data_IF_148521292495
#
_entry.id   IF_148521292495
#
_cell.length_a   1.000
_cell.length_b   1.000
_cell.length_c   1.000
_cell.angle_alpha   90.00
_cell.angle_beta   90.00
_cell.angle_gamma   90.00
#
_symmetry.space_group_name_H-M   'P 1'
#
loop_
_entity.id
_entity.type
_entity.pdbx_description
1 polymer ?
#
# COMPACT_ATOMS: atom_id res chain seq x y z
N UNK A 1 -26.80 -26.45 28.83
CA UNK A 1 -26.38 -26.68 27.56
C UNK A 1 -25.41 -26.24 26.83
N UNK A 2 -24.00 -26.34 26.63
CA UNK A 2 -23.06 -26.47 26.25
C UNK A 2 -23.37 -25.65 25.04
N UNK A 3 -22.96 -24.63 24.31
CA UNK A 3 -23.25 -24.10 22.99
C UNK A 3 -22.04 -24.68 22.19
N UNK A 4 -22.33 -25.29 21.21
CA UNK A 4 -21.51 -25.70 20.38
C UNK A 4 -21.31 -24.87 19.58
N UNK A 5 -19.77 -23.96 19.40
CA UNK A 5 -20.19 -23.05 18.43
C UNK A 5 -19.30 -23.76 17.26
N UNK A 6 -20.23 -23.44 16.11
CA UNK A 6 -20.21 -24.19 14.87
C UNK A 6 -18.88 -24.50 14.58
N UNK A 7 -17.76 -25.90 14.33
CA UNK A 7 -16.59 -26.04 13.80
C UNK A 7 -16.16 -25.29 12.89
N UNK A 8 -15.14 -24.13 12.75
CA UNK A 8 -15.80 -23.51 11.34
C UNK A 8 -14.86 -23.93 10.38
N UNK A 9 -15.61 -24.21 9.42
CA UNK A 9 -15.02 -24.64 8.22
C UNK A 9 -13.97 -24.52 8.01
N UNK A 10 -13.04 -25.50 7.77
CA UNK A 10 -11.89 -25.57 7.61
C UNK A 10 -11.33 -25.17 6.19
N UNK A 11 -10.55 -23.85 6.11
CA UNK A 11 -10.58 -22.83 5.03
C UNK A 11 -9.29 -23.35 4.92
N UNK A 12 -9.34 -23.51 3.01
CA UNK A 12 -8.38 -23.94 2.39
C UNK A 12 -6.89 -22.93 2.44
N UNK A 13 -5.66 -23.79 3.05
CA UNK A 13 -4.55 -23.00 2.67
C UNK A 13 -4.59 -21.85 1.38
N UNK A 14 -4.71 -22.15 0.50
CA UNK A 14 -4.98 -20.41 -0.21
C UNK A 14 -5.59 -19.68 -0.19
N UNK A 15 -7.00 -20.00 0.39
CA UNK A 15 -8.22 -18.84 1.14
C UNK A 15 -7.57 -18.33 1.97
N UNK A 16 -6.90 -18.60 3.00
CA UNK A 16 -6.20 -17.95 4.14
C UNK A 16 -5.01 -17.13 4.02
N UNK A 17 -4.28 -17.91 2.71
CA UNK A 17 -3.02 -16.44 2.08
C UNK A 17 -3.51 -15.64 1.11
N UNK A 18 -4.75 -15.25 0.72
CA UNK A 18 -5.53 -14.62 0.21
C UNK A 18 -6.04 -13.65 1.01
N UNK A 19 -7.03 -13.91 1.84
CA UNK A 19 -7.41 -13.19 2.92
C UNK A 19 -5.92 -12.41 3.75
N UNK A 20 -4.81 -13.05 3.94
CA UNK A 20 -3.44 -12.24 4.20
C UNK A 20 -2.78 -11.08 3.48
N UNK A 21 -2.96 -11.40 2.39
CA UNK A 21 -2.61 -10.73 1.17
C UNK A 21 -3.32 -9.30 0.82
N UNK A 22 -5.18 -9.39 1.04
CA UNK A 22 -5.75 -8.37 0.74
C UNK A 22 -5.91 -8.02 -0.49
N UNK A 23 -6.30 -9.03 -1.55
CA UNK A 23 -6.38 -8.68 -3.08
C UNK A 23 -7.15 -7.13 -3.36
N UNK A 24 -8.38 -7.13 -2.42
CA UNK A 24 -9.45 -6.05 -2.88
C UNK A 24 -8.75 -4.79 -2.85
N UNK A 25 -7.66 -4.60 -1.91
CA UNK A 25 -6.87 -3.15 -1.60
C UNK A 25 -5.77 -2.95 -2.58
N UNK A 26 -5.75 -4.03 -3.67
CA UNK A 26 -4.55 -4.21 -4.49
C UNK A 26 -4.69 -2.91 -5.45
N UNK A 27 -6.01 -2.52 -5.66
CA UNK A 27 -6.54 -1.63 -6.21
C UNK A 27 -5.55 -0.43 -6.27
N UNK A 28 -5.20 -0.12 -5.30
CA UNK A 28 -4.57 1.11 -4.50
C UNK A 28 -3.08 0.94 -5.54
N UNK A 29 -2.81 -0.35 -5.71
CA UNK A 29 -1.35 0.19 -6.37
C UNK A 29 -1.15 -0.09 -8.08
N UNK A 30 -2.56 -0.89 -8.87
CA UNK A 30 -2.94 -0.98 -9.53
C UNK A 30 -3.22 0.13 -10.41
N UNK A 31 -4.11 0.67 -10.11
CA UNK A 31 -4.52 2.13 -10.56
C UNK A 31 -3.06 3.25 -10.98
N UNK A 32 -2.70 3.12 -10.26
CA UNK A 32 -1.44 4.73 -11.11
C UNK A 32 -0.59 3.84 -12.02
N UNK A 33 -0.39 2.30 -12.05
CA UNK A 33 0.24 1.77 -13.09
C UNK A 33 -0.07 1.52 -14.39
N UNK A 34 -1.54 1.44 -14.14
CA UNK A 34 -2.37 1.84 -15.17
C UNK A 34 -2.46 2.72 -15.90
N UNK A 35 -2.85 3.97 -14.87
CA UNK A 35 -2.32 5.21 -15.07
C UNK A 35 -1.45 5.81 -15.86
N UNK A 36 0.26 5.16 -15.32
CA UNK A 36 1.02 5.22 -16.65
C UNK A 36 1.08 4.67 -17.72
N UNK A 37 0.85 3.71 -17.95
CA UNK A 37 1.09 2.72 -19.00
C UNK A 37 -0.14 3.79 -20.21
N UNK A 38 -1.18 4.39 -19.23
CA UNK A 38 -2.53 4.65 -20.29
C UNK A 38 -1.45 6.17 -20.77
N UNK A 39 -0.54 6.75 -19.87
CA UNK A 39 0.22 7.74 -20.75
C UNK A 39 1.55 7.72 -21.06
N UNK A 40 1.80 6.44 -20.89
CA UNK A 40 2.84 6.04 -21.73
C UNK A 40 2.20 5.73 -23.33
N UNK A 41 1.09 5.42 -23.28
CA UNK A 41 0.27 5.34 -24.57
C UNK A 41 -0.13 6.93 -25.82
N UNK A 42 -0.92 7.31 -24.64
CA UNK A 42 -0.55 8.31 -25.15
C UNK A 42 0.21 9.44 -25.81
N UNK A 43 1.53 9.23 -25.09
CA UNK A 43 2.11 10.21 -25.54
C UNK A 43 3.44 8.97 -26.75
N UNK A 44 2.85 8.58 -27.17
CA UNK A 44 3.25 8.11 -28.57
C UNK A 44 4.85 7.49 -28.32
N UNK A 45 5.39 7.35 -27.05
CA UNK A 45 6.56 7.15 -26.51
C UNK A 45 7.19 5.60 -27.33
N UNK A 46 8.25 5.51 -27.72
CA UNK A 46 9.00 4.26 -27.26
C UNK A 46 9.09 3.41 -26.06
N UNK A 47 8.84 2.35 -26.06
CA UNK A 47 7.86 1.59 -24.99
C UNK A 47 8.12 0.07 -25.21
N UNK A 48 8.96 0.05 -23.92
CA UNK A 48 8.96 -1.72 -23.57
C UNK A 48 7.65 -2.37 -22.95
N UNK A 49 6.90 -2.38 -24.05
CA UNK A 49 5.68 -3.60 -23.14
C UNK A 49 6.16 -4.71 -22.82
N UNK A 50 7.01 -5.31 -22.66
CA UNK A 50 7.31 -6.85 -22.75
C UNK A 50 7.68 -6.50 -21.03
N UNK A 51 7.73 -5.55 -20.37
CA UNK A 51 8.30 -5.26 -18.93
C UNK A 51 6.68 -4.85 -18.55
N UNK A 52 5.96 -4.59 -19.19
CA UNK A 52 4.63 -4.16 -18.33
C UNK A 52 4.16 -5.27 -17.34
N UNK A 53 4.10 -6.81 -17.47
CA UNK A 53 3.66 -7.50 -16.45
C UNK A 53 4.57 -7.85 -15.92
N UNK A 54 5.51 -7.78 -16.00
CA UNK A 54 6.73 -7.44 -14.44
C UNK A 54 6.46 -6.18 -13.88
N UNK A 55 5.93 -5.15 -14.34
CA UNK A 55 5.44 -3.94 -13.61
C UNK A 55 4.23 -4.03 -12.98
N UNK A 56 3.19 -4.39 -13.33
CA UNK A 56 1.83 -5.11 -12.71
C UNK A 56 2.63 -6.31 -11.65
N UNK A 57 3.02 -7.43 -11.84
CA UNK A 57 3.88 -8.09 -10.76
C UNK A 57 4.68 -7.69 -9.45
N UNK A 58 5.27 -6.79 -10.21
CA UNK A 58 6.23 -6.52 -8.54
C UNK A 58 5.31 -5.29 -8.01
N UNK A 59 4.20 -4.80 -8.58
CA UNK A 59 4.01 -3.32 -8.02
C UNK A 59 2.34 -4.19 -6.83
N UNK A 60 2.31 -5.40 -7.57
CA UNK A 60 1.35 -6.74 -6.46
C UNK A 60 2.29 -7.29 -5.32
N UNK A 61 3.63 -7.62 -5.71
CA UNK A 61 4.45 -8.38 -4.40
C UNK A 61 4.41 -7.75 -3.88
N UNK A 62 5.33 -6.03 -3.87
CA UNK A 62 5.27 -4.81 -2.72
C UNK A 62 4.09 -4.67 -1.85
N UNK A 63 2.86 -4.43 -2.46
CA UNK A 63 1.88 -3.92 -1.81
C UNK A 63 1.53 -5.69 -1.22
N UNK A 64 1.45 -6.91 -1.29
CA UNK A 64 1.31 -7.92 -0.91
C UNK A 64 2.58 -7.89 0.48
N UNK A 65 3.33 -7.72 -0.10
CA UNK A 65 4.92 -7.74 1.37
C UNK A 65 4.08 -6.75 2.15
N UNK A 66 3.41 -5.28 2.13
CA UNK A 66 3.05 -4.46 3.12
C UNK A 66 2.56 -4.86 3.74
N UNK A 67 1.10 -5.04 3.02
CA UNK A 67 -0.13 -5.67 3.84
C UNK A 67 0.40 -7.09 4.80
N UNK A 68 1.18 -7.88 4.19
CA UNK A 68 1.78 -9.09 5.33
C UNK A 68 2.97 -8.89 6.64
N UNK A 69 3.28 -7.80 5.99
CA UNK A 69 4.31 -7.02 7.07
C UNK A 69 3.74 -6.25 7.97
N UNK A 70 2.51 -5.73 7.53
CA UNK A 70 1.64 -4.54 8.54
C UNK A 70 0.57 -5.51 9.29
N UNK A 71 0.30 -6.35 8.81
CA UNK A 71 -0.46 -7.53 10.13
C UNK A 71 0.40 -8.17 10.47
N UNK A 72 1.52 -8.57 10.53
CA UNK A 72 2.60 -9.04 11.42
C UNK A 72 2.97 -7.79 12.86
N UNK A 73 3.27 -7.09 12.05
CA UNK A 73 3.73 -5.55 13.03
C UNK A 73 2.65 -5.40 14.04
N UNK A 74 1.37 -4.98 13.11
CA UNK A 74 0.24 -4.74 14.21
C UNK A 74 -0.37 -5.08 15.44
N UNK A 75 -0.41 -6.91 14.90
CA UNK A 75 -0.41 -7.97 15.61
C UNK A 75 0.27 -7.76 16.76
N UNK A 76 1.86 -7.85 16.30
CA UNK A 76 2.63 -8.01 17.25
C UNK A 76 2.94 -6.49 18.27
N UNK A 77 2.44 -5.18 17.94
CA UNK A 77 2.23 -4.16 18.14
C UNK A 77 0.77 -4.26 19.70
N UNK A 78 0.02 -5.03 19.09
CA UNK A 78 -1.42 -4.63 19.97
C UNK A 78 -2.38 -3.99 19.24
N UNK A 79 -1.66 -3.49 18.39
CA UNK A 79 -2.77 -2.25 17.42
C UNK A 79 -3.89 -3.46 17.05
N UNK A 80 -3.77 -4.47 16.34
CA UNK A 80 -4.53 -5.73 15.81
C UNK A 80 -5.12 -6.71 16.63
N UNK A 81 -6.34 -6.78 17.37
CA UNK A 81 -7.37 -7.31 18.45
C UNK A 81 -8.52 -7.64 17.87
N UNK A 82 -9.35 -8.86 18.81
CA UNK A 82 -10.67 -9.29 18.71
C UNK A 82 -11.67 -8.33 18.21
N UNK A 83 -11.14 -7.38 18.74
CA UNK A 83 -12.26 -6.07 19.23
C UNK A 83 -11.85 -4.89 17.91
N UNK A 84 -10.64 -5.12 17.20
CA UNK A 84 -10.94 -3.99 16.22
C UNK A 84 -11.17 -4.23 14.55
N UNK A 85 -11.19 -3.54 14.29
CA UNK A 85 -11.77 -3.68 12.76
C UNK A 85 -10.60 -3.32 11.45
N UNK A 86 -9.60 -3.97 10.99
CA UNK A 86 -8.31 -3.48 9.76
C UNK A 86 -7.87 -4.63 9.75
N UNK A 87 -7.34 -5.30 10.53
CA UNK A 87 -6.61 -6.79 10.00
C UNK A 87 -7.02 -7.41 9.23
N UNK A 88 -6.50 -8.49 8.76
CA UNK A 88 -6.56 -9.23 7.76
C UNK A 88 -7.65 -10.82 9.00
N UNK A 89 -7.43 -10.39 10.02
CA UNK A 89 -7.37 -11.70 10.71
C UNK A 89 -6.80 -13.00 11.35
N UNK A 90 -5.92 -13.11 10.29
CA UNK A 90 -5.58 -14.40 10.07
C UNK A 90 -4.56 -14.75 11.22
N UNK A 91 -3.96 -13.79 11.85
CA UNK A 91 -3.29 -13.94 12.82
C UNK A 91 -4.08 -13.71 14.45
N UNK A 92 -4.97 -12.88 14.20
CA UNK A 92 -5.79 -12.41 15.69
C UNK A 92 -6.65 -13.42 15.65
N UNK A 93 -6.70 -14.25 14.66
CA UNK A 93 -7.74 -15.49 14.49
C UNK A 93 -6.87 -16.62 14.83
N UNK A 94 -5.59 -16.76 14.68
CA UNK A 94 -4.74 -17.84 15.19
C UNK A 94 -4.80 -18.62 13.67
N UNK A 95 -5.09 -18.19 12.77
CA UNK A 95 -5.24 -19.36 11.53
C UNK A 95 -4.02 -19.34 10.85
N UNK A 96 -3.13 -18.59 10.75
CA UNK A 96 -1.50 -18.50 10.49
C UNK A 96 -0.53 -18.51 11.46
N UNK A 97 0.60 -18.84 11.65
CA UNK A 97 1.51 -18.73 12.25
C UNK A 97 2.14 -17.22 12.13
N UNK A 98 2.11 -16.57 12.90
CA UNK A 98 2.74 -15.10 12.58
C UNK A 98 4.19 -14.83 12.07
N UNK A 99 5.03 -16.05 12.44
CA UNK A 99 6.48 -16.06 11.68
C UNK A 99 6.09 -16.60 10.36
N UNK A 100 5.46 -17.31 10.03
CA UNK A 100 5.01 -17.77 8.34
C UNK A 100 4.53 -16.16 7.76
N UNK A 101 3.40 -15.00 8.34
CA UNK A 101 3.09 -14.51 7.52
C UNK A 101 4.52 -12.86 7.48
N UNK A 102 4.99 -13.05 8.69
CA UNK A 102 6.01 -12.15 8.14
C UNK A 102 7.12 -12.72 7.09
N UNK A 103 7.57 -14.14 6.74
CA UNK A 103 8.15 -14.16 6.45
C UNK A 103 8.09 -14.62 4.82
N UNK A 104 6.88 -14.68 4.73
CA UNK A 104 5.68 -14.73 3.45
C UNK A 104 6.14 -13.45 2.80
N UNK A 105 5.75 -12.32 3.63
CA UNK A 105 6.00 -10.70 3.57
C UNK A 105 7.26 -10.15 3.10
N UNK A 106 8.54 -10.65 3.83
CA UNK A 106 9.91 -10.66 3.46
C UNK A 106 10.41 -11.03 2.25
N UNK A 107 9.92 -12.53 1.98
CA UNK A 107 9.81 -13.46 0.85
C UNK A 107 9.12 -12.05 -0.92
N UNK A 108 7.97 -11.42 -0.07
CA UNK A 108 7.66 -10.68 -1.35
C UNK A 108 8.49 -9.60 -1.70
N UNK A 109 8.96 -8.99 -0.81
CA UNK A 109 10.14 -7.98 -0.38
C UNK A 109 11.12 -8.70 -1.39
N UNK A 110 11.52 -9.45 -1.49
CA UNK A 110 12.47 -10.14 -1.95
C UNK A 110 12.56 -10.25 -3.43
N UNK A 111 11.23 -10.94 -3.78
CA UNK A 111 10.56 -10.89 -4.86
C UNK A 111 10.69 -9.52 -6.05
N UNK A 112 10.00 -9.00 -4.79
CA UNK A 112 9.41 -7.75 -5.63
C UNK A 112 11.70 -6.77 -6.18
N UNK A 113 12.28 -7.44 -5.06
CA UNK A 113 13.77 -6.77 -5.30
C UNK A 113 14.04 -7.51 -6.92
N UNK A 114 13.63 -8.75 -6.57
CA UNK A 114 14.70 -9.50 -7.70
C UNK A 114 14.08 -8.94 -8.84
N UNK A 115 12.72 -8.72 -9.35
CA UNK A 115 12.15 -7.85 -10.34
C UNK A 115 12.60 -6.70 -10.89
N UNK A 116 12.89 -6.09 -9.73
CA UNK A 116 13.84 -4.06 -9.96
C UNK A 116 15.22 -4.61 -10.39
N UNK A 117 15.55 -5.49 -10.04
CA UNK A 117 16.77 -5.66 -10.48
C UNK A 117 16.81 -6.16 -12.01
N UNK A 118 15.97 -6.60 -12.46
CA UNK A 118 15.95 -6.75 -13.97
C UNK A 118 15.54 -5.49 -14.60
N UNK A 119 14.68 -4.20 -13.69
CA UNK A 119 14.17 -3.10 -14.64
C UNK A 119 15.69 -2.09 -14.13
N UNK A 120 16.45 -2.01 -13.01
CA UNK A 120 17.78 -1.27 -12.92
C UNK A 120 18.41 -1.79 -14.16
N UNK A 121 18.69 -3.08 -14.52
CA UNK A 121 19.78 -3.75 -15.40
C UNK A 121 19.49 -3.33 -16.92
N UNK A 122 18.29 -2.64 -17.32
CA UNK A 122 17.70 -2.02 -18.21
C UNK A 122 18.08 -0.38 -18.21
N UNK A 123 17.47 0.05 -17.22
CA UNK A 123 17.10 1.54 -17.18
C UNK A 123 18.42 2.14 -16.25
N UNK A 124 18.98 1.74 -15.00
CA UNK A 124 19.83 2.30 -14.90
C UNK A 124 19.68 2.59 -13.03
N UNK A 125 19.83 3.27 -12.75
CA UNK A 125 20.09 3.90 -10.83
C UNK A 125 19.28 4.42 -10.34
N UNK A 126 18.23 5.17 -11.65
CA UNK A 126 16.77 6.27 -10.84
C UNK A 126 15.74 5.39 -10.47
N UNK A 127 15.91 4.07 -11.13
CA UNK A 127 14.68 2.92 -10.67
C UNK A 127 15.57 1.81 -9.20
N UNK A 128 16.75 1.99 -9.04
CA UNK A 128 17.12 1.68 -7.47
C UNK A 128 16.87 2.69 -6.48
N UNK A 129 17.04 4.13 -6.82
CA UNK A 129 16.33 4.93 -5.62
C UNK A 129 14.72 4.65 -5.89
N UNK A 130 13.85 4.85 -6.51
CA UNK A 130 12.34 4.38 -6.37
C UNK A 130 12.53 3.10 -5.68
N UNK A 131 12.71 2.25 -6.42
CA UNK A 131 12.67 0.79 -5.34
C UNK A 131 13.13 1.11 -3.29
N UNK A 132 14.22 1.48 -3.64
CA UNK A 132 14.78 1.90 -2.05
C UNK A 132 13.52 2.67 -1.46
N UNK A 133 13.31 3.50 -1.81
CA UNK A 133 12.47 4.50 -1.02
C UNK A 133 10.62 3.88 -1.37
N UNK A 134 10.32 2.83 -2.44
CA UNK A 134 9.05 2.16 -2.30
C UNK A 134 9.32 1.04 -1.19
N UNK A 135 10.20 0.19 -1.36
CA UNK A 135 10.74 -0.70 0.13
C UNK A 135 10.78 -0.65 1.33
N UNK A 136 11.40 1.04 1.20
CA UNK A 136 11.71 1.23 2.62
C UNK A 136 9.78 1.95 3.08
N UNK A 137 9.37 2.54 2.26
CA UNK A 137 8.18 2.89 2.59
C UNK A 137 6.69 1.95 2.75
N UNK A 138 7.43 0.75 2.14
CA UNK A 138 6.67 -0.36 3.01
C UNK A 138 6.75 -1.25 3.80
N UNK A 139 7.90 -1.29 4.39
CA UNK A 139 8.21 -2.03 4.58
C UNK A 139 8.36 -1.31 6.87
N UNK A 140 8.68 0.20 6.61
CA UNK A 140 8.79 0.82 7.70
C UNK A 140 7.60 1.65 8.16
N UNK A 141 6.55 1.40 6.75
CA UNK A 141 5.29 1.42 7.32
C UNK A 141 4.62 1.23 9.06
N UNK A 142 4.89 0.44 8.87
CA UNK A 142 4.61 -0.35 10.81
C UNK A 142 6.02 -1.11 11.34
N UNK A 143 6.92 -1.49 10.43
CA UNK A 143 7.64 -2.50 11.19
C UNK A 143 8.90 -1.02 11.95
N UNK A 144 9.24 -1.07 13.07
CA UNK A 144 10.50 -0.74 13.91
C UNK A 144 11.59 -1.04 13.35
N UNK A 145 12.57 0.48 13.53
CA UNK A 145 12.39 1.05 14.52
C UNK A 145 11.68 2.01 14.23
N UNK A 146 11.46 2.49 12.48
CA UNK A 146 10.69 3.89 12.24
C UNK A 146 9.01 4.02 12.24
N UNK A 147 8.71 2.66 11.91
CA UNK A 147 7.05 2.85 12.13
C UNK A 147 5.87 3.30 11.73
N UNK A 148 6.40 4.31 10.48
CA UNK A 148 5.50 5.83 10.21
C UNK A 148 4.67 5.81 10.66
N UNK A 149 3.20 5.15 10.28
CA UNK A 149 2.11 4.94 10.40
C UNK A 149 2.02 5.12 12.04
N UNK A 150 2.59 5.17 12.72
CA UNK A 150 2.52 5.20 14.12
C UNK A 150 3.00 6.90 14.76
N UNK A 151 3.38 7.12 13.87
CA UNK A 151 4.05 8.79 13.85
C UNK A 151 3.37 9.93 13.32
N UNK A 152 1.96 9.50 12.85
CA UNK A 152 1.26 10.24 12.51
C UNK A 152 1.19 11.17 11.09
N UNK A 153 2.29 10.35 10.40
CA UNK A 153 2.70 10.43 8.62
C UNK A 153 2.16 9.39 7.60
N UNK A 154 1.49 8.78 7.83
CA UNK A 154 0.73 7.82 7.30
C UNK A 154 0.63 7.96 5.88
N UNK A 155 -0.81 9.06 6.30
CA UNK A 155 -1.54 9.64 4.98
C UNK A 155 -0.89 10.21 4.07
N UNK A 156 0.42 11.08 4.37
CA UNK A 156 1.36 11.68 3.29
C UNK A 156 1.85 10.75 3.08
N UNK A 157 2.91 9.84 3.21
CA UNK A 157 3.43 8.96 3.23
C UNK A 157 3.36 8.40 1.73
N UNK A 158 1.76 7.67 2.26
CA UNK A 158 1.38 6.81 1.28
C UNK A 158 0.84 7.44 -0.03
N UNK A 159 0.29 8.55 0.16
CA UNK A 159 -0.35 9.60 -1.20
C UNK A 159 0.84 9.55 -2.28
N UNK A 160 2.29 9.81 -1.63
CA UNK A 160 3.16 9.98 -2.67
C UNK A 160 3.61 8.56 -3.11
N UNK A 161 3.95 7.96 -2.23
CA UNK A 161 4.43 5.89 -2.62
C UNK A 161 3.47 5.58 -3.29
N UNK A 162 2.18 5.47 -3.20
CA UNK A 162 1.35 4.50 -3.99
C UNK A 162 0.25 5.49 -4.81
N UNK A 163 0.83 6.88 -4.87
CA UNK A 163 0.30 7.43 -6.41
C UNK A 163 1.47 8.34 -7.26
N UNK A 164 1.53 9.35 -6.77
CA UNK A 164 3.01 9.61 -8.16
C UNK A 164 4.26 9.15 -8.21
N UNK A 165 4.65 8.45 -7.20
CA UNK A 165 5.91 8.35 -7.20
C UNK A 165 5.64 6.58 -7.84
N UNK A 166 4.14 5.70 -7.39
CA UNK A 166 4.64 4.48 -8.52
C UNK A 166 3.96 5.10 -9.74
N UNK A 167 3.76 5.83 -9.75
CA UNK A 167 3.30 5.71 -11.51
C UNK A 167 4.34 6.33 -11.96
N UNK A 168 5.41 7.44 -12.10
CA UNK A 168 6.33 7.67 -12.12
C UNK A 168 7.04 6.28 -12.60
N UNK A 169 7.14 5.62 -11.52
CA UNK A 169 8.06 4.18 -11.14
C UNK A 169 7.89 3.77 -12.33
N UNK A 170 6.49 3.00 -12.72
CA UNK A 170 5.61 2.39 -13.90
C UNK A 170 6.01 3.23 -15.18
N UNK A 171 6.09 4.16 -15.48
CA UNK A 171 6.47 5.15 -16.68
C UNK A 171 8.04 5.03 -16.94
N UNK A 172 8.78 5.47 -16.11
CA UNK A 172 10.19 5.06 -16.01
C UNK A 172 10.64 3.81 -16.89
N UNK A 173 10.00 2.69 -15.87
CA UNK A 173 9.87 0.90 -16.61
C UNK A 173 9.49 0.98 -18.06
N UNK A 174 8.77 1.45 -18.42
CA UNK A 174 8.10 1.38 -19.42
C UNK A 174 8.66 2.19 -20.89
N UNK A 175 9.12 3.32 -20.39
CA UNK A 175 9.87 3.96 -21.15
C UNK A 175 11.17 4.41 -21.04
N UNK A 176 11.75 4.38 -20.01
CA UNK A 176 13.24 4.87 -19.78
C UNK A 176 13.29 6.55 -19.44
N UNK A 177 12.26 6.81 -19.30
CA UNK A 177 12.29 7.80 -18.98
C UNK A 177 11.58 8.81 -17.47
N UNK A 178 12.00 9.77 -17.42
CA UNK A 178 11.56 10.43 -16.15
C UNK A 178 10.51 11.42 -16.76
N UNK A 179 9.29 11.33 -16.03
CA UNK A 179 8.18 12.11 -16.46
C UNK A 179 7.49 12.62 -15.41
N UNK A 180 7.41 14.12 -15.00
CA UNK A 180 7.04 15.12 -14.05
C UNK A 180 5.21 15.09 -14.56
N UNK A 181 5.26 15.14 -16.05
CA UNK A 181 3.55 14.86 -16.11
C UNK A 181 3.07 13.87 -15.72
N UNK A 182 3.42 12.42 -15.46
CA UNK A 182 3.00 11.47 -14.94
C UNK A 182 2.69 11.28 -13.29
N UNK A 183 3.89 12.02 -12.53
CA UNK A 183 3.98 12.58 -11.34
C UNK A 183 2.85 13.40 -11.00
N UNK A 184 2.52 14.49 -11.63
CA UNK A 184 1.38 15.60 -11.84
C UNK A 184 0.11 14.95 -12.13
N UNK A 185 -0.13 14.08 -12.93
CA UNK A 185 -1.83 13.04 -13.14
C UNK A 185 -1.42 12.65 -12.40
N UNK A 186 -0.43 11.93 -11.85
CA UNK A 186 -1.02 10.97 -10.87
C UNK A 186 -1.24 11.67 -9.34
N UNK A 187 -0.90 12.95 -9.04
CA UNK A 187 -2.17 13.56 -7.99
C UNK A 187 -3.20 13.17 -7.10
N UNK A 188 -4.38 13.25 -8.39
CA UNK A 188 -5.77 12.59 -7.88
C UNK A 188 -5.68 11.54 -7.35
N UNK A 189 -4.68 10.41 -8.35
CA UNK A 189 -5.00 9.05 -7.65
C UNK A 189 -4.33 8.76 -6.24
N UNK A 190 -3.11 9.67 -5.94
CA UNK A 190 -2.09 9.88 -4.77
C UNK A 190 -3.47 10.06 -3.63
N UNK A 191 -4.38 11.27 -3.80
CA UNK A 191 -5.00 11.51 -2.55
C UNK A 191 -6.21 11.12 -2.79
N UNK A 192 -7.14 10.19 -3.54
CA UNK A 192 -7.97 8.45 -3.59
C UNK A 192 -7.26 7.62 -2.68
N UNK A 193 -6.05 7.32 -2.66
CA UNK A 193 -5.37 6.49 -2.42
C UNK A 193 -5.04 6.78 -0.77
N UNK A 194 -4.86 7.99 -0.41
CA UNK A 194 -4.78 8.56 0.80
C UNK A 194 -5.84 8.39 1.32
N UNK A 195 -6.97 9.33 0.83
CA UNK A 195 -8.43 9.43 1.37
C UNK A 195 -8.93 7.97 2.30
N UNK A 196 -8.84 6.43 1.29
CA UNK A 196 -8.45 5.35 1.77
C UNK A 196 -8.15 4.98 2.85
N UNK A 197 -6.97 5.44 3.35
CA UNK A 197 -6.13 5.40 4.51
C UNK A 197 -6.45 5.90 5.42
N UNK A 198 -6.68 7.21 4.83
CA UNK A 198 -7.68 8.31 6.01
C UNK A 198 -8.43 8.05 6.96
N UNK A 199 -9.75 7.51 5.83
CA UNK A 199 -11.23 7.08 6.10
C UNK A 199 -10.29 5.46 7.61
N UNK A 200 -10.20 5.04 7.59
CA UNK A 200 -9.50 3.75 7.92
C UNK A 200 -8.94 4.57 9.49
N UNK A 201 -7.77 5.47 8.91
CA UNK A 201 -7.34 5.89 10.48
C UNK A 201 -8.48 6.61 11.10
N UNK A 202 -9.50 7.35 10.82
CA UNK A 202 -10.64 7.92 11.42
C UNK A 202 -11.57 7.13 11.96
N UNK A 203 -12.08 5.59 11.37
CA UNK A 203 -12.92 4.75 12.10
C UNK A 203 -12.15 4.81 13.17
N UNK A 204 -10.87 4.19 13.13
CA UNK A 204 -9.85 3.77 14.48
C UNK A 204 -8.86 4.03 15.38
N UNK A 205 -9.22 5.67 15.41
CA UNK A 205 -8.95 6.72 16.16
C UNK A 205 -8.73 6.05 17.79
N UNK A 206 -9.90 5.54 18.35
CA UNK A 206 -10.19 5.34 19.84
C UNK A 206 -9.66 3.78 19.71
N UNK A 207 -9.20 3.55 18.87
CA UNK A 207 -8.64 1.69 18.92
C UNK A 207 -6.96 1.81 19.05
N UNK A 208 -6.37 2.96 18.41
CA UNK A 208 -5.35 3.22 17.90
C UNK A 208 -4.69 3.88 19.22
N UNK A 209 -5.37 4.19 20.09
CA UNK A 209 -5.41 4.74 20.92
C UNK A 209 -5.12 3.96 22.32
N UNK A 210 -5.87 3.32 22.41
CA UNK A 210 -5.64 1.90 23.16
C UNK A 210 -4.49 0.95 23.15
N UNK A 211 -3.84 1.28 21.96
CA UNK A 211 -2.60 0.64 21.31
C UNK A 211 -1.60 1.69 21.64
N UNK A 212 -1.78 2.97 22.11
CA UNK A 212 -0.82 4.03 22.30
C UNK A 212 -0.07 3.80 21.11
N UNK A 213 -0.90 4.37 19.78
CA UNK A 213 -0.58 4.27 18.52
C UNK A 213 -0.99 6.00 18.01
N UNK A 214 -0.18 6.41 17.05
CA UNK A 214 -0.60 7.78 16.91
C UNK A 214 -0.66 7.79 15.44
N UNK A 215 -1.58 7.83 14.43
CA UNK A 215 -2.32 8.33 13.44
C UNK A 215 -2.15 9.68 12.91
N UNK A 216 -2.29 9.91 12.15
CA UNK A 216 -2.60 11.32 11.49
C UNK A 216 -3.83 12.08 11.84
N UNK A 217 -4.97 11.21 12.03
CA UNK A 217 -6.57 10.59 12.57
C UNK A 217 -6.46 11.26 14.39
N UNK A 218 -5.50 10.50 14.40
CA UNK A 218 -5.30 10.71 16.38
C UNK A 218 -4.68 11.77 16.70
N UNK A 219 -3.94 12.58 15.33
CA UNK A 219 -3.37 13.76 15.92
C UNK A 219 -4.35 14.79 16.12
N UNK A 220 -5.26 14.69 14.78
CA UNK A 220 -5.83 16.09 13.98
C UNK A 220 -6.98 15.67 15.38
N UNK A 221 -7.64 14.32 15.80
CA UNK A 221 -8.95 14.28 16.70
C UNK A 221 -9.76 13.83 15.07
N UNK A 222 -11.47 13.64 15.69
CA UNK A 222 -12.10 13.24 14.90
C UNK A 222 -12.72 14.43 13.77
N UNK A 223 -13.24 15.98 14.31
CA UNK A 223 -13.36 16.85 13.74
C UNK A 223 -12.64 17.04 12.40
N UNK A 224 -11.45 17.55 12.82
CA UNK A 224 -10.19 17.58 11.55
C UNK A 224 -10.11 16.66 10.58
N UNK A 225 -9.83 14.84 11.22
CA UNK A 225 -10.21 14.34 10.66
C UNK A 225 -10.95 14.01 9.63
N UNK A 226 -11.97 14.07 10.22
CA UNK A 226 -13.27 13.93 8.84
C UNK A 226 -12.70 15.12 7.79
N UNK A 227 -12.26 16.03 8.13
CA UNK A 227 -11.77 17.19 6.79
C UNK A 227 -10.97 16.86 6.41
N UNK A 228 -9.94 16.79 6.73
CA UNK A 228 -8.79 15.58 6.07
C UNK A 228 -9.37 14.68 4.94
N UNK A 229 -10.15 13.63 5.31
CA UNK A 229 -10.54 13.09 4.41
C UNK A 229 -11.57 13.59 3.30
N UNK A 230 -12.29 14.38 3.41
CA UNK A 230 -13.22 14.97 2.80
C UNK A 230 -12.08 15.86 1.84
N UNK A 231 -11.26 16.87 2.29
CA UNK A 231 -10.35 17.55 1.55
C UNK A 231 -9.62 16.68 0.65
N UNK A 232 -9.15 15.11 0.55
CA UNK A 232 -8.14 14.64 0.16
C UNK A 232 -9.68 14.15 -1.09
N UNK A 233 -10.64 13.70 -0.80
CA UNK A 233 -11.36 13.11 -2.03
C UNK A 233 -11.95 14.51 -2.70
N UNK A 234 -12.56 15.90 -2.37
CA UNK A 234 -12.51 17.00 -3.02
C UNK A 234 -11.06 17.42 -3.37
N UNK A 235 -9.82 16.74 -3.36
CA UNK A 235 -8.45 17.57 -4.27
C UNK A 235 -8.41 16.51 -5.25
N UNK A 236 -9.10 15.75 -5.35
CA UNK A 236 -8.74 14.52 -6.27
C UNK A 236 -9.78 15.11 -7.28
N UNK A 237 -10.57 15.47 -7.49
CA UNK A 237 -11.81 16.31 -8.67
C UNK A 237 -11.33 17.48 -9.33
N UNK A 238 -10.70 18.59 -8.35
CA UNK A 238 -10.08 19.91 -8.53
C UNK A 238 -9.31 19.53 -9.05
N UNK A 239 -8.12 18.67 -8.93
CA UNK A 239 -6.63 18.13 -9.36
C UNK A 239 -6.97 18.08 -10.90
N UNK A 240 -7.95 17.15 -11.01
CA UNK A 240 -8.58 16.62 -12.50
C UNK A 240 -8.54 17.77 -13.07
N UNK A 241 -9.87 18.89 -12.53
CA UNK A 241 -10.17 20.09 -13.17
C UNK A 241 -9.16 21.15 -13.77
N UNK A 242 -8.04 21.10 -12.73
CA UNK A 242 -7.09 21.93 -13.39
C UNK A 242 -5.78 20.99 -13.86
N UNK A 243 -5.61 19.69 -14.15
CA UNK A 243 -5.09 18.98 -14.98
C UNK A 243 -5.27 18.83 -16.54
N UNK A 244 -6.23 19.05 -16.86
CA UNK A 244 -7.25 18.70 -17.90
C UNK A 244 -6.67 20.14 -18.98
#
# INVERSE_FOLDING_TARGET
MKSCRPVAAVRSPVRLWLQAARPFTFTASMVPVFLAAALVLRAELPTRWELFPLVVLASLLIHAATNLVNDYFDYRKGVDRPETYGSSRVLVDGLLPPRAVLLAGLGAFGLTAAVGLIFIAIHGWPILVLGLVGMAGGFFYTALPVAYKYLGVGDFCVFWLMGPLMAVGAFLVLTGLWSWQAMAIALPVGSLVASILSGNNLRDIADDAVAKVTTTAGLLGHRAARLEYAALVISAYVLIVILM
#
